data_IF_360787028478
#
_entry.id   IF_360787028478
#
_cell.length_a   1.000
_cell.length_b   1.000
_cell.length_c   1.000
_cell.angle_alpha   90.00
_cell.angle_beta   90.00
_cell.angle_gamma   90.00
#
_symmetry.space_group_name_H-M   'P 1'
#
loop_
_entity.id
_entity.type
_entity.pdbx_description
1 polymer ?
#
# COMPACT_ATOMS: atom_id res chain seq x y z
N UNK A 1 8.42 -12.07 3.89
CA UNK A 1 7.61 -11.04 3.17
C UNK A 1 6.21 -11.01 4.00
N UNK A 2 5.59 -12.09 4.02
CA UNK A 2 4.46 -11.96 4.45
C UNK A 2 4.37 -12.62 5.77
N UNK A 3 5.15 -12.20 6.60
CA UNK A 3 5.61 -12.42 8.31
C UNK A 3 5.58 -10.94 8.72
N UNK A 4 6.48 -9.84 7.79
CA UNK A 4 6.74 -8.79 7.96
C UNK A 4 5.40 -8.07 7.58
N UNK A 5 4.55 -7.97 6.68
CA UNK A 5 3.35 -7.89 6.24
C UNK A 5 2.46 -7.78 7.35
N UNK A 6 1.68 -8.87 8.10
CA UNK A 6 1.04 -9.51 8.86
C UNK A 6 1.68 -8.42 10.12
N UNK A 7 2.86 -8.53 10.45
CA UNK A 7 3.43 -7.78 11.56
C UNK A 7 3.25 -6.05 11.42
N UNK A 8 3.58 -5.57 10.41
CA UNK A 8 3.24 -4.54 9.78
C UNK A 8 1.94 -3.76 10.26
N UNK A 9 0.73 -4.71 10.18
CA UNK A 9 -0.59 -4.05 10.09
C UNK A 9 -1.62 -4.31 11.11
N UNK A 10 -0.74 -4.64 12.35
CA UNK A 10 -1.38 -5.42 13.21
C UNK A 10 -2.33 -4.93 13.74
N UNK A 11 -1.54 -3.14 14.40
CA UNK A 11 -1.99 -2.39 15.08
C UNK A 11 -3.51 -1.52 14.31
N UNK A 12 -3.04 -1.59 13.21
CA UNK A 12 -4.59 -0.97 12.16
C UNK A 12 -5.73 -2.40 12.83
N UNK A 13 -5.45 -3.60 12.09
CA UNK A 13 -6.64 -4.53 12.18
C UNK A 13 -7.36 -4.66 13.67
N UNK A 14 -6.10 -4.89 14.87
CA UNK A 14 -6.65 -4.48 16.10
C UNK A 14 -7.57 -2.71 16.40
N UNK A 15 -7.25 -1.99 15.63
CA UNK A 15 -8.03 -0.23 15.80
C UNK A 15 -9.07 -0.98 14.78
N UNK A 16 -9.37 -1.38 13.46
CA UNK A 16 -10.26 -1.51 12.79
C UNK A 16 -11.14 -2.68 12.63
N UNK A 17 -10.35 -3.88 13.15
CA UNK A 17 -10.97 -5.32 13.26
C UNK A 17 -11.79 -5.29 11.46
N UNK A 18 -11.13 -5.25 10.50
CA UNK A 18 -11.40 -5.94 9.23
C UNK A 18 -10.58 -6.67 8.59
N UNK A 19 -11.56 -8.06 8.58
CA UNK A 19 -10.82 -9.12 8.52
C UNK A 19 -10.40 -9.31 6.80
N UNK A 20 -11.77 -8.98 6.05
CA UNK A 20 -11.51 -8.75 4.70
C UNK A 20 -10.81 -8.26 3.67
N UNK A 21 -10.19 -6.98 4.40
CA UNK A 21 -9.56 -6.33 3.86
C UNK A 21 -7.94 -5.94 4.44
N UNK A 22 -8.15 -6.30 5.51
CA UNK A 22 -6.46 -5.90 6.12
C UNK A 22 -5.43 -6.80 5.59
N UNK A 23 -4.31 -6.36 5.42
CA UNK A 23 -3.33 -7.35 4.83
C UNK A 23 -2.28 -7.59 6.25
N UNK A 24 -2.88 -7.66 7.41
CA UNK A 24 -3.02 -8.51 8.66
C UNK A 24 -3.45 -9.82 8.26
N UNK A 25 -4.75 -10.07 8.11
CA UNK A 25 -4.80 -11.32 7.77
C UNK A 25 -4.63 -11.61 6.77
N UNK A 26 -3.97 -11.12 5.83
CA UNK A 26 -3.90 -12.26 4.62
C UNK A 26 -3.01 -13.45 4.48
N UNK A 27 -3.75 -14.72 4.08
CA UNK A 27 -2.67 -16.09 4.47
C UNK A 27 -1.68 -15.66 3.45
N UNK A 28 -0.45 -17.30 4.00
CA UNK A 28 0.52 -17.41 2.97
C UNK A 28 0.07 -17.56 1.44
N UNK A 29 -0.88 -18.41 1.66
CA UNK A 29 -1.11 -18.52 -0.28
C UNK A 29 -1.65 -17.74 -0.71
N UNK A 30 -2.54 -16.69 -0.17
CA UNK A 30 -2.87 -15.65 -1.17
C UNK A 30 -1.69 -14.59 -1.37
N UNK A 31 -0.86 -14.72 -0.49
CA UNK A 31 0.69 -13.76 -0.68
C UNK A 31 1.58 -14.32 -1.64
N UNK A 32 1.42 -15.92 -1.83
CA UNK A 32 2.36 -16.93 -2.72
C UNK A 32 1.30 -16.59 -4.47
N UNK A 33 0.23 -16.80 -4.26
CA UNK A 33 -0.30 -17.17 -5.44
C UNK A 33 -0.06 -15.00 -6.53
N UNK A 34 0.08 -14.56 -5.38
CA UNK A 34 0.39 -12.89 -5.67
C UNK A 34 1.90 -12.78 -6.71
N UNK A 35 2.57 -13.34 -5.76
CA UNK A 35 3.60 -13.28 -5.96
C UNK A 35 3.96 -14.12 -7.98
N UNK A 36 3.32 -15.11 -7.67
CA UNK A 36 3.60 -15.45 -9.02
C UNK A 36 2.54 -14.87 -10.54
N UNK A 37 2.12 -13.69 -9.95
CA UNK A 37 1.41 -13.22 -10.85
C UNK A 37 1.86 -12.50 -11.79
N UNK A 38 2.00 -12.20 -13.34
CA UNK A 38 3.08 -11.98 -14.18
C UNK A 38 3.35 -9.95 -14.04
N UNK A 39 1.84 -9.37 -13.03
CA UNK A 39 1.80 -7.95 -13.57
C UNK A 39 1.84 -7.65 -12.30
N UNK A 40 2.69 -8.73 -10.91
CA UNK A 40 2.69 -7.83 -9.54
C UNK A 40 4.07 -7.69 -9.42
N UNK A 41 4.55 -6.52 -9.02
CA UNK A 41 6.30 -6.69 -8.09
C UNK A 41 6.21 -5.78 -6.81
N UNK A 42 6.55 -6.88 -6.12
CA UNK A 42 7.38 -7.00 -4.92
C UNK A 42 8.14 -6.44 -4.64
N UNK A 43 8.48 -5.36 -3.89
CA UNK A 43 9.73 -4.62 -3.84
C UNK A 43 9.40 -4.48 -1.97
N UNK A 44 11.30 -5.23 -1.35
CA UNK A 44 11.69 -4.95 -0.47
C UNK A 44 12.06 -3.08 -0.38
N UNK A 45 11.98 -2.41 1.11
CA UNK A 45 12.01 -1.04 0.85
C UNK A 45 13.76 -1.02 1.72
N UNK A 46 14.75 -0.71 1.19
CA UNK A 46 15.82 -1.20 2.27
C UNK A 46 16.29 0.35 2.66
N UNK A 47 16.74 0.71 3.50
CA UNK A 47 17.69 1.81 3.84
C UNK A 47 19.29 1.39 4.44
N UNK A 48 20.44 1.45 3.88
CA UNK A 48 21.64 0.98 3.66
C UNK A 48 21.34 -0.40 3.59
N UNK A 49 21.54 -1.60 4.87
CA UNK A 49 21.59 -2.62 4.58
C UNK A 49 20.24 -3.21 5.58
N UNK A 50 19.72 -2.70 5.71
CA UNK A 50 18.22 -2.94 6.72
C UNK A 50 16.95 -2.80 5.56
N UNK A 51 16.46 -4.16 5.66
CA UNK A 51 14.83 -3.61 5.18
C UNK A 51 13.97 -3.29 6.63
N UNK A 52 13.34 -2.29 5.65
CA UNK A 52 12.60 -1.67 6.73
C UNK A 52 11.08 -1.74 6.29
N UNK A 53 10.85 -2.20 5.54
CA UNK A 53 9.19 -2.67 4.99
C UNK A 53 8.89 -3.47 3.87
N UNK A 54 8.11 -3.09 2.91
CA UNK A 54 7.54 -3.33 1.31
C UNK A 54 6.42 -2.87 0.37
N UNK A 55 6.67 -2.88 -0.84
CA UNK A 55 5.28 -2.42 -1.11
C UNK A 55 5.30 -3.88 -2.09
N UNK A 56 3.76 -3.87 -2.85
CA UNK A 56 3.44 -3.82 -3.76
C UNK A 56 2.31 -3.02 -4.75
N UNK A 57 3.15 -3.41 -6.47
CA UNK A 57 2.65 -2.92 -7.32
C UNK A 57 2.00 -3.56 -8.18
N UNK A 58 1.27 -3.51 -8.64
CA UNK A 58 0.32 -4.24 -10.09
C UNK A 58 0.56 -3.00 -11.35
N UNK A 59 1.26 -3.27 -12.32
CA UNK A 59 1.50 -3.23 -13.68
C UNK A 59 1.62 -3.93 -14.57
N UNK A 60 0.75 -4.14 -15.19
CA UNK A 60 0.07 -4.58 -16.70
C UNK A 60 0.72 -4.41 -18.07
N UNK A 61 1.36 -3.04 -17.33
CA UNK A 61 2.09 -2.42 -18.90
C UNK A 61 1.61 -2.41 -19.65
N UNK A 62 0.28 -2.09 -19.74
CA UNK A 62 -0.78 -1.57 -20.87
C UNK A 62 -1.38 -0.06 -20.75
N UNK A 63 -1.52 0.15 -21.75
CA UNK A 63 -2.06 1.96 -22.03
C UNK A 63 -3.19 1.67 -21.81
N UNK A 64 -4.05 2.77 -20.58
CA UNK A 64 -5.08 3.19 -20.53
C UNK A 64 -5.55 2.60 -19.20
N UNK A 65 -4.30 1.41 -18.59
CA UNK A 65 -4.72 1.26 -17.55
C UNK A 65 -4.37 1.36 -16.36
N UNK A 66 -4.11 1.60 -15.12
CA UNK A 66 -3.72 2.45 -14.17
C UNK A 66 -3.42 1.35 -13.46
N UNK A 67 -1.75 1.90 -12.49
CA UNK A 67 -1.05 1.10 -12.00
C UNK A 67 -1.65 1.32 -10.29
N UNK A 68 -1.17 0.11 -9.73
CA UNK A 68 -2.06 -0.24 -8.46
C UNK A 68 -0.63 -0.18 -7.43
N UNK A 69 -1.26 0.96 -6.40
CA UNK A 69 -0.14 0.23 -5.53
C UNK A 69 -0.93 0.22 -3.96
N UNK A 70 -0.49 -1.22 -3.44
CA UNK A 70 -1.25 -1.72 -2.53
C UNK A 70 -0.98 -3.04 -2.03
N UNK A 71 -0.52 -3.85 -0.91
CA UNK A 71 0.25 -2.58 0.29
C UNK A 71 1.46 -1.78 0.04
N UNK A 72 1.33 -1.12 1.04
CA UNK A 72 2.89 -0.03 1.11
C UNK A 72 2.71 -0.21 2.72
N UNK A 73 4.22 -0.91 3.62
CA UNK A 73 4.61 -0.57 4.78
C UNK A 73 5.57 -0.62 5.04
N UNK A 74 5.65 0.59 6.07
CA UNK A 74 7.10 0.45 7.16
C UNK A 74 7.07 -0.22 8.17
N UNK A 75 7.63 -0.93 8.67
CA UNK A 75 8.24 -1.64 10.10
C UNK A 75 7.88 -0.77 11.28
N UNK A 76 7.02 -0.78 12.19
CA UNK A 76 6.93 0.10 13.34
C UNK A 76 8.24 0.95 13.75
N UNK A 77 9.74 0.37 14.23
CA UNK A 77 10.31 1.50 14.07
C UNK A 77 11.40 1.95 13.50
N UNK A 78 10.97 2.01 12.19
CA UNK A 78 11.31 2.80 10.87
C UNK A 78 10.40 3.87 10.66
N UNK A 79 9.34 3.70 11.30
CA UNK A 79 8.20 4.76 10.60
C UNK A 79 8.71 6.36 11.35
N UNK A 80 8.02 7.05 10.64
CA UNK A 80 8.34 8.86 10.81
C UNK A 80 9.28 8.71 10.59
N UNK A 81 10.00 8.65 9.42
CA UNK A 81 10.98 9.35 8.74
C UNK A 81 11.46 9.34 7.18
N UNK A 82 10.03 9.06 6.73
CA UNK A 82 9.87 9.36 5.07
C UNK A 82 10.03 8.24 4.55
N UNK A 83 10.41 7.39 4.49
CA UNK A 83 10.82 5.89 3.98
C UNK A 83 9.80 5.38 2.98
N UNK A 84 8.10 5.81 3.35
CA UNK A 84 7.44 5.45 2.28
C UNK A 84 7.29 6.66 1.02
N UNK A 85 7.04 7.57 0.98
CA UNK A 85 7.38 8.86 0.69
C UNK A 85 8.69 8.26 -0.65
N UNK A 86 9.39 8.28 0.04
CA UNK A 86 10.88 7.88 -0.97
C UNK A 86 10.63 6.85 -1.57
N UNK A 87 9.88 5.67 -1.22
CA UNK A 87 10.04 4.56 -1.77
C UNK A 87 8.32 4.53 -2.80
N UNK A 88 7.33 4.99 -2.65
CA UNK A 88 6.68 5.89 -3.65
C UNK A 88 7.21 6.24 -4.60
N UNK A 89 8.05 7.59 -4.76
CA UNK A 89 8.78 7.99 -5.66
C UNK A 89 9.25 7.23 -6.36
N UNK A 90 10.44 6.19 -6.15
CA UNK A 90 11.05 4.79 -6.46
C UNK A 90 10.06 4.16 -7.66
N UNK A 91 9.21 3.83 -6.84
CA UNK A 91 7.90 3.17 -8.00
C UNK A 91 7.97 4.37 -9.14
N UNK A 92 7.11 5.31 -8.71
CA UNK A 92 6.94 6.24 -10.13
C UNK A 92 8.24 6.47 -10.79
N UNK A 93 9.47 6.16 -10.54
CA UNK A 93 10.52 6.08 -11.66
C UNK A 93 10.89 4.78 -11.57
N UNK A 94 10.44 3.66 -11.70
CA UNK A 94 10.51 2.08 -12.14
C UNK A 94 9.51 2.10 -13.29
N UNK A 95 7.94 2.51 -12.86
CA UNK A 95 6.88 2.30 -13.39
C UNK A 95 5.91 3.29 -13.92
N UNK A 96 6.70 4.34 -14.09
CA UNK A 96 5.90 5.69 -14.69
C UNK A 96 5.40 6.55 -13.43
N UNK A 97 5.35 7.87 -13.74
CA UNK A 97 5.31 8.86 -13.02
C UNK A 97 3.59 9.12 -13.27
N UNK A 98 2.63 8.90 -13.80
CA UNK A 98 1.51 8.88 -13.93
C UNK A 98 -0.01 8.15 -13.75
N UNK A 99 -0.40 8.03 -13.77
CA UNK A 99 -1.45 6.73 -14.08
C UNK A 99 -1.55 5.81 -12.72
N UNK A 100 -1.08 6.19 -11.68
CA UNK A 100 -1.38 5.37 -10.61
C UNK A 100 -2.90 5.02 -9.85
N UNK A 101 -3.34 4.34 -8.67
CA UNK A 101 -4.18 4.32 -8.18
C UNK A 101 -3.69 3.47 -6.76
N UNK A 102 -4.46 3.49 -5.77
CA UNK A 102 -4.47 3.39 -4.51
C UNK A 102 -5.50 3.64 -3.68
N UNK A 103 -5.83 2.47 -2.44
CA UNK A 103 -6.82 2.73 -1.44
C UNK A 103 -6.49 2.69 0.07
N UNK A 104 -6.85 3.97 0.42
CA UNK A 104 -6.64 4.34 1.94
C UNK A 104 -8.02 4.22 3.15
N UNK A 105 -7.67 3.76 4.32
CA UNK A 105 -8.68 3.98 5.24
C UNK A 105 -8.75 5.58 5.28
N UNK A 106 -10.23 5.88 5.29
CA UNK A 106 -10.73 7.42 5.63
C UNK A 106 -10.16 7.96 6.88
N UNK A 107 -10.24 7.30 8.11
CA UNK A 107 -9.93 7.37 9.71
C UNK A 107 -8.67 7.57 9.82
N UNK A 108 -7.64 6.89 8.65
CA UNK A 108 -6.21 7.41 9.04
C UNK A 108 -5.68 8.88 8.14
N UNK A 109 -5.84 9.85 8.79
CA UNK A 109 -5.85 11.32 8.55
C UNK A 109 -3.80 11.69 7.62
N UNK A 110 -3.10 11.02 8.41
CA UNK A 110 -1.90 10.67 8.07
C UNK A 110 -1.66 10.53 6.79
N UNK A 111 -1.89 8.56 6.60
CA UNK A 111 -1.76 8.55 5.38
C UNK A 111 -2.21 9.10 3.74
N UNK A 112 -3.71 9.85 4.22
CA UNK A 112 -4.47 10.66 3.19
C UNK A 112 -3.37 11.91 3.46
N UNK A 113 -3.05 12.63 4.25
CA UNK A 113 -2.30 13.80 3.81
C UNK A 113 -0.82 12.79 2.88
N UNK A 114 -0.06 12.36 3.30
CA UNK A 114 0.96 11.67 2.97
C UNK A 114 0.52 11.55 1.18
N UNK A 115 -0.75 10.67 0.96
CA UNK A 115 -0.67 10.70 -0.77
C UNK A 115 -1.61 12.32 -1.26
N UNK A 116 -2.00 13.00 -1.15
CA UNK A 116 -2.54 14.33 -1.14
C UNK A 116 -1.14 14.71 -1.59
N UNK A 117 0.05 15.08 -0.74
CA UNK A 117 1.59 15.62 -0.83
C UNK A 117 1.80 15.04 -1.68
N UNK A 118 1.52 13.73 -2.15
CA UNK A 118 2.28 13.47 -3.49
C UNK A 118 1.67 13.61 -4.43
N UNK A 119 0.65 13.87 -4.61
CA UNK A 119 -0.26 14.25 -6.15
C UNK A 119 -1.25 13.52 -6.18
N UNK A 120 -1.33 12.33 -5.20
CA UNK A 120 -2.91 11.37 -5.14
C UNK A 120 -4.05 12.79 -5.03
N UNK A 121 -5.10 12.41 -5.72
CA UNK A 121 -6.37 12.82 -5.34
C UNK A 121 -7.90 11.62 -4.99
N UNK A 122 -8.52 12.43 -3.76
CA UNK A 122 -9.58 11.37 -3.84
C UNK A 122 -10.74 11.47 -5.03
N UNK A 123 -10.95 9.83 -5.43
CA UNK A 123 -12.22 10.17 -6.76
C UNK A 123 -13.33 10.47 -6.25
N UNK A 124 -13.61 10.46 -5.14
CA UNK A 124 -15.19 10.67 -4.36
C UNK A 124 -15.95 9.06 -4.37
N UNK A 125 -14.73 7.94 -4.97
CA UNK A 125 -15.30 6.96 -4.69
C UNK A 125 -15.32 6.19 -3.05
N UNK A 126 -16.38 6.02 -2.51
CA UNK A 126 -16.03 5.52 -0.68
C UNK A 126 -16.09 3.56 -0.95
N UNK A 127 -15.58 3.18 0.10
CA UNK A 127 -16.17 1.87 0.92
C UNK A 127 -16.55 1.60 2.15
N UNK A 128 -17.48 1.71 2.50
CA UNK A 128 -17.89 1.32 3.84
C UNK A 128 -17.44 0.09 4.08
N UNK A 129 -16.51 -0.48 5.12
CA UNK A 129 -16.25 -1.82 5.47
C UNK A 129 -16.97 -1.77 7.13
N UNK A 130 -16.95 -1.20 7.34
CA UNK A 130 -17.78 -1.52 9.10
C UNK A 130 -18.02 -0.66 9.42
N UNK A 131 -18.58 -0.45 11.02
CA UNK A 131 -18.74 0.97 11.74
C UNK A 131 -17.34 1.81 12.00
N UNK A 132 -16.27 0.85 11.74
CA UNK A 132 -15.32 1.70 12.48
C UNK A 132 -13.93 2.35 11.11
N UNK A 133 -14.54 1.62 9.91
CA UNK A 133 -13.49 1.91 9.04
C UNK A 133 -14.22 1.65 7.68
N UNK A 134 -13.77 3.13 6.71
CA UNK A 134 -14.07 3.51 5.23
C UNK A 134 -13.03 3.46 4.69
N UNK A 135 -12.95 2.87 3.29
CA UNK A 135 -11.92 2.95 2.00
C UNK A 135 -12.25 4.27 1.22
N UNK A 136 -10.95 4.91 0.74
CA UNK A 136 -11.21 5.99 -0.23
C UNK A 136 -10.35 5.60 -0.86
N UNK A 137 -11.02 6.05 -2.34
CA UNK A 137 -9.74 6.03 -3.08
C UNK A 137 -9.34 7.25 -3.95
N UNK A 138 -8.26 7.08 -3.95
CA UNK A 138 -7.07 8.17 -4.57
C UNK A 138 -6.34 7.56 -6.23
N UNK A 139 -6.32 8.97 -6.94
CA UNK A 139 -5.69 8.54 -8.56
C UNK A 139 -4.98 9.56 -8.53
N UNK A 140 -3.63 9.22 -8.96
CA UNK A 140 -2.73 10.30 -9.91
C UNK A 140 -2.04 10.00 -11.49
#
# INVERSE_FOLDING_TARGET
LWKMQIAAFQDLYAKYQDPETSPATETLEKTMTRLEQPYTYYYYIKVEDCIVGAMRVIDHKEDGKYKFLSPIFIMKEFRGRGYAQQAMRLAEEIHGSSGWELDTILQEKGNCHLYEKLGYRQTGETKVVNERLTLVFYRK
#
